data_IF_483025331636
#
_entry.id   IF_483025331636
#
_cell.length_a   1.000
_cell.length_b   1.000
_cell.length_c   1.000
_cell.angle_alpha   90.00
_cell.angle_beta   90.00
_cell.angle_gamma   90.00
#
_symmetry.space_group_name_H-M   'P 1'
#
loop_
_entity.id
_entity.type
_entity.pdbx_description
1 polymer ?
#
# COMPACT_ATOMS: atom_id res chain seq x y z
N UNK A 1 41.65 43.81 12.94
CA UNK A 1 40.24 43.23 13.41
C UNK A 1 38.88 43.45 12.75
N UNK A 2 38.51 43.35 11.95
CA UNK A 2 37.52 43.24 11.05
C UNK A 2 37.14 42.25 10.31
N UNK A 3 37.82 41.05 10.51
CA UNK A 3 37.83 39.55 10.04
C UNK A 3 36.99 38.79 10.88
N UNK A 4 36.92 38.80 12.37
CA UNK A 4 36.63 37.97 13.18
C UNK A 4 34.81 37.93 13.63
N UNK A 5 34.93 39.01 13.24
CA UNK A 5 33.66 39.36 13.42
C UNK A 5 31.91 38.98 12.35
N UNK A 6 32.82 38.88 11.50
CA UNK A 6 31.76 38.00 10.07
C UNK A 6 30.78 36.70 10.64
N UNK A 7 32.33 35.88 10.82
CA UNK A 7 32.12 34.44 11.37
C UNK A 7 30.75 34.22 12.08
N UNK A 8 30.36 34.78 13.12
CA UNK A 8 29.43 35.04 14.23
C UNK A 8 28.12 35.40 13.25
N UNK A 9 27.48 36.13 12.42
CA UNK A 9 26.39 36.25 12.12
C UNK A 9 25.48 35.08 11.41
N UNK A 10 26.68 34.40 10.54
CA UNK A 10 25.73 33.52 9.77
C UNK A 10 25.14 32.00 10.66
N UNK A 11 25.24 32.06 11.66
CA UNK A 11 25.45 30.88 12.39
C UNK A 11 23.86 30.56 13.15
N UNK A 12 22.87 31.22 13.03
CA UNK A 12 21.67 30.44 13.74
C UNK A 12 20.41 30.15 12.60
N UNK A 13 20.96 30.42 11.34
CA UNK A 13 19.99 29.84 10.11
C UNK A 13 19.74 28.35 9.87
N UNK A 14 20.37 27.27 10.58
CA UNK A 14 20.90 26.28 10.41
C UNK A 14 19.95 25.07 11.31
N UNK A 15 19.40 26.05 12.61
CA UNK A 15 18.75 24.58 13.63
C UNK A 15 17.04 25.35 13.51
N UNK A 16 16.63 24.47 12.10
CA UNK A 16 15.21 24.10 11.94
C UNK A 16 15.23 23.02 12.68
N UNK A 17 14.09 23.21 13.98
CA UNK A 17 13.42 21.78 14.32
C UNK A 17 13.38 20.42 13.95
N UNK A 18 14.03 19.68 13.67
CA UNK A 18 13.56 18.30 13.06
C UNK A 18 11.93 17.93 13.52
N UNK A 19 11.48 18.64 12.79
CA UNK A 19 9.99 18.05 13.47
C UNK A 19 9.91 16.92 13.30
N UNK A 20 9.66 15.56 14.08
CA UNK A 20 9.09 14.37 13.86
C UNK A 20 8.08 14.26 13.05
N UNK A 21 8.13 13.22 12.07
CA UNK A 21 6.84 13.13 11.21
C UNK A 21 5.68 12.66 12.29
N UNK A 22 4.50 13.49 11.91
CA UNK A 22 3.42 12.95 12.66
C UNK A 22 3.14 11.78 12.12
N UNK A 23 3.00 10.34 13.42
CA UNK A 23 2.97 9.02 13.46
C UNK A 23 1.66 8.63 12.72
N UNK A 24 2.23 8.23 11.41
CA UNK A 24 1.07 7.38 10.41
C UNK A 24 1.11 6.21 10.51
N UNK A 25 -0.67 6.41 11.13
CA UNK A 25 -0.67 5.01 11.53
C UNK A 25 -1.84 4.48 10.17
N UNK A 26 -1.81 3.25 10.33
CA UNK A 26 -2.72 2.53 9.72
C UNK A 26 -4.28 2.10 10.92
N UNK A 27 -5.78 2.40 9.78
CA UNK A 27 -6.94 2.11 10.48
C UNK A 27 -7.33 0.71 10.79
N UNK A 28 -6.92 0.12 11.61
CA UNK A 28 -6.30 -1.24 12.28
C UNK A 28 -8.22 -1.64 11.94
N UNK A 29 -9.83 -1.49 12.48
CA UNK A 29 -10.87 -1.62 11.96
C UNK A 29 -11.13 -2.25 10.74
N UNK A 30 -10.76 -1.09 9.89
CA UNK A 30 -10.97 -1.07 8.38
C UNK A 30 -9.93 -2.43 7.68
N UNK A 31 -8.56 -2.65 8.38
CA UNK A 31 -7.63 -3.49 7.63
C UNK A 31 -8.38 -4.88 8.01
N UNK A 32 -9.11 -5.33 9.34
CA UNK A 32 -9.60 -6.03 10.12
C UNK A 32 -10.41 -6.74 9.12
N UNK A 33 -11.65 -5.48 8.68
CA UNK A 33 -12.70 -5.72 8.07
C UNK A 33 -12.69 -6.14 6.34
N UNK A 34 -11.72 -5.29 6.07
CA UNK A 34 -11.23 -6.14 4.81
C UNK A 34 -10.66 -7.41 4.64
N UNK A 35 -9.85 -8.05 5.58
CA UNK A 35 -9.27 -9.15 5.72
C UNK A 35 -10.51 -10.14 5.77
N UNK A 36 -11.54 -10.11 7.09
CA UNK A 36 -12.19 -11.07 7.02
C UNK A 36 -13.29 -11.26 6.00
N UNK A 37 -13.83 -9.99 5.09
CA UNK A 37 -14.45 -10.01 3.76
C UNK A 37 -13.74 -10.73 2.71
N UNK A 38 -12.36 -10.53 2.71
CA UNK A 38 -11.61 -11.10 1.48
C UNK A 38 -11.50 -12.99 2.37
N UNK A 39 -11.49 -13.54 3.89
CA UNK A 39 -11.56 -14.65 3.84
C UNK A 39 -12.68 -15.36 3.43
N UNK A 40 -13.67 -14.50 3.30
CA UNK A 40 -15.24 -15.61 2.96
C UNK A 40 -15.11 -16.35 1.89
N UNK A 41 -14.49 -15.64 0.78
CA UNK A 41 -13.90 -16.43 -0.18
C UNK A 41 -13.67 -17.42 -0.30
N UNK A 42 -14.52 -18.67 -0.66
CA UNK A 42 -13.36 -20.06 -0.58
C UNK A 42 -13.56 -20.84 0.39
N UNK A 43 -14.34 -20.24 1.47
CA UNK A 43 -15.11 -21.01 2.91
C UNK A 43 -16.06 -21.51 2.19
N UNK A 44 -15.87 -23.39 2.60
CA UNK A 44 -16.68 -24.08 2.41
C UNK A 44 -17.50 -24.78 3.64
N UNK A 45 -19.14 -25.23 3.42
CA UNK A 45 -20.16 -25.34 4.15
C UNK A 45 -19.18 -26.28 5.62
N UNK A 46 -18.77 -27.01 5.13
CA UNK A 46 -18.02 -28.01 6.28
C UNK A 46 -16.81 -26.55 6.83
N UNK A 47 -16.31 -25.60 6.52
CA UNK A 47 -15.44 -25.20 7.07
C UNK A 47 -13.81 -24.99 6.85
N UNK A 48 -13.45 -25.59 5.36
CA UNK A 48 -12.59 -25.86 4.26
C UNK A 48 -12.41 -25.18 4.01
N UNK A 49 -11.20 -24.30 3.87
CA UNK A 49 -10.71 -23.26 2.99
C UNK A 49 -10.75 -24.14 1.98
N UNK A 50 -10.95 -23.12 0.35
CA UNK A 50 -10.13 -24.04 -1.14
C UNK A 50 -10.88 -22.70 -1.98
N UNK A 51 -9.80 -21.53 -1.65
CA UNK A 51 -9.17 -20.54 -2.50
C UNK A 51 -7.98 -20.87 -3.62
N UNK A 52 -7.88 -22.25 -4.16
CA UNK A 52 -6.91 -22.53 -5.77
C UNK A 52 -7.00 -21.77 -6.46
N UNK A 53 -5.44 -21.05 -6.79
CA UNK A 53 -5.31 -20.07 -8.04
C UNK A 53 -6.49 -20.44 -9.20
N UNK A 54 -6.80 -19.51 -9.63
CA UNK A 54 -8.00 -19.52 -10.85
C UNK A 54 -8.94 -20.28 -10.34
N UNK A 55 -9.52 -20.43 -9.58
CA UNK A 55 -10.54 -21.34 -9.11
C UNK A 55 -11.82 -20.13 -8.80
N UNK A 56 -13.25 -20.75 -9.14
CA UNK A 56 -14.13 -19.96 -8.96
C UNK A 56 -14.27 -18.69 -7.72
N UNK A 57 -13.75 -19.22 -6.66
CA UNK A 57 -13.55 -18.27 -5.23
C UNK A 57 -12.10 -17.66 -5.35
N UNK A 58 -11.23 -17.90 -6.52
CA UNK A 58 -9.74 -16.83 -6.13
C UNK A 58 -10.36 -15.97 -7.59
N UNK A 59 -10.97 -16.21 -8.58
CA UNK A 59 -11.66 -14.98 -9.64
C UNK A 59 -12.62 -14.39 -8.50
N UNK A 60 -13.35 -14.68 -7.94
CA UNK A 60 -14.21 -13.78 -6.92
C UNK A 60 -13.38 -12.36 -5.96
N UNK A 61 -12.64 -13.54 -5.18
CA UNK A 61 -11.74 -13.04 -4.26
C UNK A 61 -10.66 -11.75 -5.27
N UNK A 62 -10.46 -11.78 -6.38
CA UNK A 62 -9.59 -11.33 -7.07
C UNK A 62 -10.09 -10.17 -7.65
N UNK A 63 -11.78 -10.27 -7.87
CA UNK A 63 -12.95 -8.89 -8.19
C UNK A 63 -12.56 -8.25 -6.88
N UNK A 64 -13.39 -8.56 -6.11
CA UNK A 64 -13.21 -8.13 -4.55
C UNK A 64 -11.80 -7.17 -4.12
N UNK A 65 -10.71 -7.32 -4.43
CA UNK A 65 -9.22 -6.88 -4.39
C UNK A 65 -9.46 -5.54 -5.33
N UNK A 66 -9.64 -5.84 -6.99
CA UNK A 66 -9.55 -5.15 -7.62
C UNK A 66 -10.58 -3.99 -7.12
N UNK A 67 -12.18 -3.96 -6.60
CA UNK A 67 -13.10 -3.65 -6.63
C UNK A 67 -12.27 -2.30 -5.43
N UNK A 68 -11.66 -2.69 -4.40
CA UNK A 68 -11.07 -2.15 -3.17
C UNK A 68 -9.98 -1.03 -3.52
N UNK A 69 -8.87 -1.56 -4.55
CA UNK A 69 -8.11 -0.89 -5.52
C UNK A 69 -8.71 0.58 -6.09
N UNK A 70 -9.57 0.16 -7.18
CA UNK A 70 -10.47 0.95 -7.81
C UNK A 70 -11.22 1.55 -6.69
N UNK A 71 -11.63 1.81 -5.51
CA UNK A 71 -12.57 2.78 -4.52
C UNK A 71 -11.24 3.59 -4.03
N UNK A 72 -10.31 3.32 -3.88
CA UNK A 72 -9.20 4.25 -3.40
C UNK A 72 -8.75 5.13 -4.34
N UNK A 73 -8.91 5.02 -5.63
CA UNK A 73 -8.35 5.75 -6.85
C UNK A 73 -6.78 4.96 -7.72
N UNK A 74 -6.75 3.41 -7.44
CA UNK A 74 -5.79 3.06 -8.34
C UNK A 74 -6.15 3.50 -9.40
N UNK A 75 -5.22 3.08 -10.22
CA UNK A 75 -5.26 2.69 -11.54
C UNK A 75 -5.08 1.30 -12.05
N UNK A 76 -5.83 0.32 -12.03
CA UNK A 76 -5.55 -1.08 -11.58
C UNK A 76 -5.24 -2.06 -13.37
N UNK A 77 -4.45 -2.64 -13.24
CA UNK A 77 -4.18 -3.92 -14.37
C UNK A 77 -3.55 -4.83 -14.49
N UNK A 78 -3.65 -5.58 -15.24
CA UNK A 78 -3.56 -7.70 -14.87
C UNK A 78 -2.54 -7.70 -16.22
N UNK A 79 -1.29 -7.81 -15.51
CA UNK A 79 -0.69 -8.29 -16.67
C UNK A 79 -0.80 -9.95 -17.30
N UNK A 80 0.30 -10.34 -18.00
CA UNK A 80 0.17 -11.68 -18.91
C UNK A 80 0.17 -12.66 -18.10
N UNK A 81 0.63 -13.08 -16.78
CA UNK A 81 0.88 -13.48 -15.54
C UNK A 81 -0.22 -14.11 -14.80
N UNK A 82 -1.15 -12.84 -15.05
CA UNK A 82 -2.52 -12.81 -14.17
C UNK A 82 -2.24 -12.07 -12.79
N UNK A 83 -0.67 -11.29 -12.69
CA UNK A 83 -1.12 -10.52 -11.39
C UNK A 83 -1.61 -9.08 -11.48
N UNK A 84 -2.33 -9.17 -10.43
CA UNK A 84 -2.87 -7.77 -10.26
C UNK A 84 -2.31 -6.81 -9.62
N UNK A 85 -2.18 -5.79 -10.24
CA UNK A 85 -1.03 -4.67 -10.27
C UNK A 85 -2.30 -3.28 -9.89
N UNK A 86 -2.33 -2.60 -8.53
CA UNK A 86 -2.94 -1.30 -8.28
C UNK A 86 -2.08 -0.53 -8.17
N UNK A 87 -1.71 0.75 -9.03
CA UNK A 87 -0.75 2.10 -9.15
C UNK A 87 -1.83 3.28 -8.51
N UNK A 88 -0.75 3.75 -8.11
CA UNK A 88 -0.97 5.35 -7.18
C UNK A 88 0.46 6.08 -8.12
N UNK A 89 -0.43 7.29 -8.86
CA UNK A 89 0.70 8.01 -9.46
C UNK A 89 1.63 8.47 -8.30
N UNK A 90 2.69 8.44 -7.94
CA UNK A 90 3.71 9.40 -7.41
C UNK A 90 4.16 10.79 -8.18
N UNK A 91 4.70 12.11 -7.12
CA UNK A 91 4.71 13.33 -7.69
C UNK A 91 5.58 13.48 -8.97
N UNK A 92 6.53 12.29 -8.97
CA UNK A 92 7.56 12.78 -10.10
C UNK A 92 7.57 10.95 -10.63
N UNK A 93 6.69 11.43 -11.75
CA UNK A 93 6.15 9.16 -12.65
C UNK A 93 8.11 9.26 -13.31
N UNK A 94 8.70 10.16 -13.53
CA UNK A 94 10.41 9.28 -13.71
C UNK A 94 11.37 8.26 -12.78
N UNK A 95 10.49 8.48 -11.84
CA UNK A 95 11.04 7.74 -10.42
C UNK A 95 10.47 5.84 -10.45
N UNK A 96 11.62 5.04 -10.25
CA UNK A 96 10.83 4.04 -9.92
C UNK A 96 10.25 3.30 -9.05
N UNK A 97 8.93 2.90 -9.00
CA UNK A 97 7.73 2.45 -8.01
C UNK A 97 8.51 1.97 -7.12
N UNK A 98 7.42 1.93 -5.97
CA UNK A 98 8.01 1.14 -4.68
C UNK A 98 6.76 -0.05 -4.89
N UNK A 99 6.94 -1.19 -4.76
CA UNK A 99 5.84 -2.46 -5.07
C UNK A 99 6.16 -2.98 -3.51
N UNK A 100 4.67 -3.75 -2.81
CA UNK A 100 4.89 -4.50 -2.04
C UNK A 100 3.16 -5.20 -2.50
N UNK A 101 3.16 -6.63 -1.91
CA UNK A 101 2.57 -6.95 -2.49
C UNK A 101 2.84 -8.73 -1.81
N UNK A 102 1.83 -9.66 -2.02
CA UNK A 102 1.87 -10.88 -1.64
C UNK A 102 0.94 -11.84 -2.81
N UNK A 103 0.03 -12.73 -2.08
CA UNK A 103 -0.72 -13.73 -3.05
C UNK A 103 -1.85 -13.95 -2.08
N UNK A 104 -3.05 -14.15 -2.97
CA UNK A 104 -4.61 -14.35 -2.27
C UNK A 104 -5.12 -15.42 -2.70
N UNK A 105 -4.32 -16.64 -3.27
CA UNK A 105 -4.88 -18.04 -3.12
C UNK A 105 -4.53 -18.57 -2.42
N UNK A 106 -5.02 -19.72 -1.84
CA UNK A 106 -5.11 -20.69 -0.86
C UNK A 106 -4.87 -22.24 -1.19
N UNK A 107 -4.15 -23.05 -0.03
CA UNK A 107 -4.11 -24.61 -0.72
C UNK A 107 -5.35 -25.40 0.19
#
# INVERSE_FOLDING_TARGET
MLRLFIIILLAPLCIQPIKAQSKILVNQDRLESSLLELAEFGIKENGETNRVAFSDADIAARDFVIKLMREVGMDVSIDFAGNIVGTIAGKDPKKKPLAFGSHIDMV
#
